data_IF_684694139090
#
_entry.id   IF_684694139090
#
_cell.length_a   1.000
_cell.length_b   1.000
_cell.length_c   1.000
_cell.angle_alpha   90.00
_cell.angle_beta   90.00
_cell.angle_gamma   90.00
#
_symmetry.space_group_name_H-M   'P 1'
#
loop_
_entity.id
_entity.type
_entity.pdbx_description
1 polymer ?
#
# COMPACT_ATOMS: atom_id res chain seq x y z
N UNK A 1 -68.58 19.12 39.59
CA UNK A 1 -68.00 17.89 39.68
C UNK A 1 -67.92 17.41 38.36
N UNK A 2 -66.22 18.15 37.76
CA UNK A 2 -65.79 17.84 36.03
C UNK A 2 -65.01 17.01 36.41
N UNK A 3 -64.54 16.05 35.84
CA UNK A 3 -63.51 14.93 35.95
C UNK A 3 -63.06 15.32 34.82
N UNK A 4 -61.41 16.02 34.74
CA UNK A 4 -60.31 16.03 33.66
C UNK A 4 -60.17 14.63 33.09
N UNK A 5 -60.11 14.18 32.78
CA UNK A 5 -59.75 13.46 31.25
C UNK A 5 -58.35 13.71 30.70
N UNK A 6 -57.55 13.82 31.68
CA UNK A 6 -56.34 14.18 30.46
C UNK A 6 -56.16 12.89 29.70
N UNK A 7 -55.77 13.45 28.34
CA UNK A 7 -55.10 12.69 27.13
C UNK A 7 -53.93 12.23 27.27
N UNK A 8 -53.24 10.96 27.61
CA UNK A 8 -52.31 10.42 27.57
C UNK A 8 -51.95 10.08 26.13
N UNK A 9 -52.78 10.36 24.94
CA UNK A 9 -52.26 9.76 23.81
C UNK A 9 -51.18 10.37 23.27
N UNK A 10 -51.35 11.53 22.94
CA UNK A 10 -50.57 12.59 22.27
C UNK A 10 -48.40 12.64 22.59
N UNK A 11 -48.74 11.97 23.70
CA UNK A 11 -47.26 11.96 24.35
C UNK A 11 -46.38 10.71 23.65
N UNK A 12 -46.95 9.63 23.72
CA UNK A 12 -46.42 8.36 23.15
C UNK A 12 -45.73 8.70 21.41
N UNK A 13 -46.91 9.66 20.49
CA UNK A 13 -46.54 9.33 19.49
C UNK A 13 -45.20 10.51 19.02
N UNK A 14 -45.33 11.53 19.78
CA UNK A 14 -43.82 12.14 19.53
C UNK A 14 -42.56 11.30 20.36
N UNK A 15 -42.68 10.72 21.06
CA UNK A 15 -41.20 9.85 21.40
C UNK A 15 -40.80 8.21 20.35
N UNK A 16 -41.71 8.01 20.01
CA UNK A 16 -41.78 6.73 18.62
C UNK A 16 -41.25 7.50 17.58
N UNK A 17 -41.80 8.79 16.99
CA UNK A 17 -41.13 9.84 15.76
C UNK A 17 -39.79 10.16 15.98
N UNK A 18 -39.50 10.30 17.30
CA UNK A 18 -37.84 10.64 17.68
C UNK A 18 -37.11 9.38 17.19
N UNK A 19 -37.38 8.63 17.90
CA UNK A 19 -36.70 6.92 18.34
C UNK A 19 -36.52 6.88 16.86
N UNK A 20 -37.58 6.85 15.56
CA UNK A 20 -37.52 6.38 14.56
C UNK A 20 -35.92 6.65 13.61
N UNK A 21 -36.64 8.37 13.51
CA UNK A 21 -35.45 9.41 13.47
C UNK A 21 -34.22 9.58 13.80
N UNK A 22 -34.05 9.20 14.67
CA UNK A 22 -32.66 8.71 15.10
C UNK A 22 -31.73 7.76 15.00
N UNK A 23 -32.76 6.37 14.91
CA UNK A 23 -32.30 5.00 14.15
C UNK A 23 -32.04 5.06 12.93
N UNK A 24 -33.02 6.09 12.55
CA UNK A 24 -32.65 6.06 10.73
C UNK A 24 -31.77 7.00 10.54
N UNK A 25 -31.37 8.33 11.03
CA UNK A 25 -29.96 9.12 11.19
C UNK A 25 -28.56 8.03 11.14
N UNK A 26 -29.15 7.07 12.20
CA UNK A 26 -27.89 6.56 12.98
C UNK A 26 -27.44 5.26 11.58
N UNK A 27 -28.64 4.55 10.94
CA UNK A 27 -28.42 3.42 9.95
C UNK A 27 -28.19 4.12 9.04
N UNK A 28 -28.13 5.49 8.75
CA UNK A 28 -27.83 6.46 7.14
C UNK A 28 -26.74 6.35 7.27
N UNK A 29 -25.92 7.48 8.87
CA UNK A 29 -24.83 7.52 9.36
C UNK A 29 -24.11 6.40 8.65
N UNK A 30 -24.17 4.79 9.44
CA UNK A 30 -23.48 3.60 9.41
C UNK A 30 -23.29 3.29 7.63
N UNK A 31 -24.37 3.40 6.84
CA UNK A 31 -24.47 2.57 5.31
C UNK A 31 -22.84 3.83 4.66
N UNK A 32 -23.26 4.89 5.46
CA UNK A 32 -21.94 5.55 4.50
C UNK A 32 -20.38 5.55 4.48
N UNK A 33 -20.60 4.63 6.16
CA UNK A 33 -19.20 4.32 6.44
C UNK A 33 -18.85 3.27 5.45
N UNK A 34 -19.56 2.72 5.29
CA UNK A 34 -19.21 1.63 4.84
C UNK A 34 -19.28 1.11 3.69
N UNK A 35 -19.86 2.56 2.64
CA UNK A 35 -19.97 2.34 1.34
C UNK A 35 -18.84 2.69 1.19
N UNK A 36 -17.84 3.69 2.02
CA UNK A 36 -17.06 4.35 1.27
C UNK A 36 -15.90 3.21 1.34
N UNK A 37 -15.80 2.19 2.76
CA UNK A 37 -14.46 1.76 2.81
C UNK A 37 -14.78 0.62 1.64
N UNK A 38 -16.03 -0.21 1.45
CA UNK A 38 -16.07 -0.82 0.24
C UNK A 38 -15.58 -0.35 -1.14
N UNK A 39 -15.86 1.02 -0.99
CA UNK A 39 -15.32 1.61 -2.65
C UNK A 39 -13.39 1.59 -2.63
N UNK A 40 -12.92 1.98 -1.38
CA UNK A 40 -11.50 1.87 -1.24
C UNK A 40 -11.09 0.44 -1.60
N UNK A 41 -11.55 -0.42 -0.97
CA UNK A 41 -11.20 -1.99 -1.13
C UNK A 41 -11.19 -2.44 -2.35
N UNK A 42 -12.54 -2.12 -3.40
CA UNK A 42 -12.77 -2.17 -4.28
C UNK A 42 -11.58 -1.46 -5.35
N UNK A 43 -11.36 0.21 -5.18
CA UNK A 43 -10.18 0.10 -6.38
C UNK A 43 -9.28 -0.03 -5.83
N UNK A 44 -8.14 -0.89 -4.94
CA UNK A 44 -7.10 -1.59 -4.77
C UNK A 44 -7.24 -3.20 -5.51
N UNK A 45 -8.55 -3.06 -5.14
CA UNK A 45 -8.50 -4.77 -5.96
C UNK A 45 -8.58 -5.10 -7.72
N UNK A 46 -9.48 -4.08 -8.35
CA UNK A 46 -9.18 -3.74 -9.69
C UNK A 46 -7.59 -3.05 -9.73
N UNK A 47 -6.89 -2.84 -8.79
CA UNK A 47 -5.47 -2.15 -9.36
C UNK A 47 -4.80 -3.32 -9.31
N UNK A 48 -5.12 -4.03 -8.16
CA UNK A 48 -4.30 -5.43 -8.34
C UNK A 48 -4.42 -6.60 -9.24
N UNK A 49 -5.89 -6.43 -9.96
CA UNK A 49 -6.00 -7.50 -11.26
C UNK A 49 -5.50 -6.82 -12.27
N UNK A 50 -5.37 -5.58 -12.37
CA UNK A 50 -4.03 -4.52 -13.83
C UNK A 50 -2.85 -5.12 -13.55
N UNK A 51 -2.33 -4.87 -12.03
CA UNK A 51 -1.22 -5.28 -11.84
C UNK A 51 -0.92 -6.78 -12.60
N UNK A 52 -1.37 -7.68 -11.73
CA UNK A 52 -1.28 -8.95 -12.26
C UNK A 52 -1.29 -9.18 -13.96
N UNK A 53 -2.24 -8.92 -14.67
CA UNK A 53 -2.38 -8.66 -15.67
C UNK A 53 -1.25 -8.52 -16.68
N UNK A 54 -0.89 -6.62 -16.11
CA UNK A 54 0.72 -6.38 -17.32
C UNK A 54 2.30 -7.09 -16.24
N UNK A 55 2.50 -7.51 -14.74
CA UNK A 55 3.10 -8.13 -14.41
C UNK A 55 3.08 -9.61 -14.80
N UNK A 56 2.32 -10.14 -14.84
CA UNK A 56 2.47 -11.64 -14.88
C UNK A 56 3.70 -12.64 -15.46
N UNK A 57 4.74 -11.95 -16.42
CA UNK A 57 5.59 -12.54 -16.21
C UNK A 57 6.82 -12.99 -14.78
N UNK A 58 6.55 -11.66 -13.79
CA UNK A 58 7.49 -11.45 -13.10
C UNK A 58 6.71 -11.71 -11.92
N UNK A 59 5.36 -12.06 -11.97
CA UNK A 59 4.69 -12.58 -10.78
C UNK A 59 4.63 -14.13 -10.92
N UNK A 60 4.99 -14.75 -11.97
CA UNK A 60 5.00 -16.67 -12.51
C UNK A 60 6.47 -17.00 -11.98
N UNK A 61 7.50 -15.89 -12.33
CA UNK A 61 9.06 -15.84 -12.06
C UNK A 61 9.29 -15.81 -10.17
N UNK A 62 8.37 -15.09 -9.79
CA UNK A 62 8.33 -14.96 -8.12
C UNK A 62 9.36 -13.51 -8.11
N UNK A 63 9.42 -13.16 -8.64
CA UNK A 63 10.44 -11.75 -8.61
C UNK A 63 9.37 -10.37 -8.13
N UNK A 64 8.07 -10.51 -8.40
CA UNK A 64 6.87 -10.19 -8.06
C UNK A 64 5.78 -10.35 -6.74
N UNK A 65 5.71 -10.31 -5.74
CA UNK A 65 4.48 -10.64 -4.87
C UNK A 65 3.79 -9.25 -4.52
N UNK A 66 2.28 -9.73 -4.40
CA UNK A 66 1.25 -8.56 -3.84
C UNK A 66 0.43 -9.27 -2.76
N UNK A 67 0.31 -8.34 -1.80
CA UNK A 67 -0.70 -8.65 -0.59
C UNK A 67 -1.19 -7.39 -0.85
N UNK A 68 -3.13 -7.74 -0.42
CA UNK A 68 -3.32 -6.80 -0.22
C UNK A 68 -4.43 -7.09 0.90
N UNK A 69 -5.01 -5.37 1.63
CA UNK A 69 -5.68 -5.24 2.93
C UNK A 69 -6.44 -4.14 2.59
N UNK A 70 -7.60 -4.07 3.46
CA UNK A 70 -8.99 -3.58 3.05
C UNK A 70 -8.71 -1.71 2.82
N UNK A 71 -6.73 -1.10 3.21
CA UNK A 71 -7.04 0.16 3.58
C UNK A 71 -5.32 0.21 2.24
N UNK A 72 -4.69 -0.91 1.60
CA UNK A 72 -3.67 -0.51 1.09
C UNK A 72 -3.29 -2.17 0.42
N UNK A 73 -2.69 -1.61 -0.58
CA UNK A 73 -1.82 -2.66 -1.60
C UNK A 73 -0.39 -2.92 -1.64
N UNK A 74 0.70 -3.51 -1.05
CA UNK A 74 1.75 -3.57 -0.89
C UNK A 74 2.24 -4.84 -2.53
N UNK A 75 2.82 -4.30 -2.96
CA UNK A 75 3.59 -4.75 -3.92
C UNK A 75 5.25 -4.41 -3.93
N UNK A 76 5.71 -6.44 -3.79
CA UNK A 76 7.13 -6.90 -3.43
C UNK A 76 7.85 -6.88 -4.36
N UNK A 77 8.59 -6.55 -4.42
CA UNK A 77 9.71 -6.67 -5.93
C UNK A 77 11.07 -6.76 -5.34
N UNK A 78 11.36 -7.87 -6.04
CA UNK A 78 12.56 -8.39 -5.82
C UNK A 78 14.40 -7.99 -6.05
N UNK A 79 14.72 -7.80 -5.58
CA UNK A 79 16.45 -6.83 -5.82
C UNK A 79 16.38 -7.37 -7.28
N UNK A 80 16.94 -8.64 -7.52
CA UNK A 80 17.38 -9.24 -8.79
C UNK A 80 16.66 -8.72 -10.22
N UNK A 81 15.34 -8.23 -9.92
CA UNK A 81 13.94 -7.72 -11.14
C UNK A 81 14.83 -6.04 -10.98
N UNK A 82 15.02 -5.41 -10.38
CA UNK A 82 15.28 -3.86 -10.38
C UNK A 82 17.14 -3.40 -10.94
N UNK A 83 17.61 -4.26 -10.20
CA UNK A 83 19.17 -3.88 -10.00
C UNK A 83 20.02 -5.09 -9.78
N UNK A 84 21.23 -4.45 -10.09
CA UNK A 84 22.26 -6.10 -10.13
C UNK A 84 22.79 -6.23 -8.66
N UNK A 85 23.32 -7.12 -8.02
CA UNK A 85 24.11 -7.35 -7.04
C UNK A 85 24.82 -6.31 -6.40
N UNK A 86 24.44 -5.70 -5.46
CA UNK A 86 25.05 -4.57 -4.65
C UNK A 86 25.52 -3.31 -5.44
N UNK A 87 24.45 -3.25 -6.98
CA UNK A 87 23.65 -2.15 -7.15
C UNK A 87 23.08 -1.14 -6.70
N UNK A 88 22.89 -0.08 -7.26
CA UNK A 88 22.09 1.63 -7.09
C UNK A 88 21.31 1.48 -8.17
N UNK A 89 21.99 1.22 -9.62
CA UNK A 89 21.51 1.71 -10.94
C UNK A 89 20.49 0.49 -11.21
N UNK A 90 19.42 1.34 -12.03
CA UNK A 90 18.11 -0.02 -11.56
C UNK A 90 18.43 -0.42 -13.30
N UNK A 91 18.45 -1.61 -13.41
CA UNK A 91 18.54 -2.40 -14.72
C UNK A 91 17.11 -1.75 -16.17
N UNK A 92 17.93 -2.19 -17.21
CA UNK A 92 16.24 -1.66 -18.20
C UNK A 92 15.26 -2.73 -17.98
N UNK A 93 15.42 -3.63 -17.99
CA UNK A 93 13.78 -4.63 -17.30
C UNK A 93 13.38 -4.13 -16.14
N UNK A 94 14.12 -3.68 -15.27
CA UNK A 94 13.60 -2.71 -13.71
C UNK A 94 12.77 -1.57 -14.23
N UNK A 95 13.41 -0.75 -14.86
CA UNK A 95 12.94 0.90 -15.53
C UNK A 95 11.86 0.33 -15.95
N UNK A 96 11.35 -1.00 -16.86
CA UNK A 96 10.42 -1.32 -17.93
C UNK A 96 9.32 -1.50 -17.03
N UNK A 97 9.32 -3.03 -15.82
CA UNK A 97 8.43 -2.81 -15.02
C UNK A 97 7.82 -2.01 -14.25
N UNK A 98 9.22 -0.76 -13.76
CA UNK A 98 8.29 0.17 -13.42
C UNK A 98 7.91 1.22 -13.86
N UNK A 99 7.81 1.17 -15.16
CA UNK A 99 7.17 1.75 -16.24
C UNK A 99 5.73 1.50 -16.29
N UNK A 100 5.22 0.08 -16.88
CA UNK A 100 4.36 -0.58 -16.57
C UNK A 100 3.38 -0.28 -15.42
N UNK A 101 4.17 -0.07 -14.38
CA UNK A 101 2.78 -0.05 -13.19
C UNK A 101 3.11 1.59 -12.78
N UNK A 102 4.03 2.45 -13.52
CA UNK A 102 4.01 3.75 -13.42
C UNK A 102 2.28 4.03 -14.32
N UNK A 103 1.90 3.50 -15.59
CA UNK A 103 1.40 3.45 -16.28
C UNK A 103 -0.40 3.65 -15.61
N UNK A 104 -0.34 1.92 -14.88
CA UNK A 104 -1.14 2.35 -14.45
C UNK A 104 -1.50 3.13 -12.70
N UNK A 105 -0.50 3.27 -12.27
CA UNK A 105 -0.83 4.79 -11.00
C UNK A 105 -0.99 5.92 -11.38
N UNK A 106 -1.49 6.39 -12.42
CA UNK A 106 -1.46 7.87 -13.05
C UNK A 106 -3.13 7.17 -13.51
N UNK A 107 -3.61 6.19 -13.18
CA UNK A 107 -4.80 6.05 -13.76
C UNK A 107 -6.11 5.67 -12.42
N UNK A 108 -5.38 6.24 -11.21
CA UNK A 108 -6.03 5.81 -9.72
C UNK A 108 -5.34 7.18 -9.04
N UNK A 109 -6.54 7.31 -7.65
CA UNK A 109 -5.89 8.39 -6.68
C UNK A 109 -5.51 7.85 -5.81
N UNK A 110 -4.25 7.91 -5.36
CA UNK A 110 -3.97 7.39 -4.28
C UNK A 110 -3.17 8.62 -2.96
N UNK A 111 -3.82 8.20 -1.95
CA UNK A 111 -3.09 8.96 -0.61
C UNK A 111 -1.69 9.12 -0.46
N UNK A 112 -1.51 7.99 -0.85
CA UNK A 112 -0.04 7.91 -0.42
C UNK A 112 0.33 6.75 -1.46
N UNK A 113 1.81 7.00 -1.45
CA UNK A 113 2.51 5.75 -2.34
C UNK A 113 3.94 5.78 -1.49
N UNK A 114 4.45 5.05 -0.21
CA UNK A 114 5.32 4.35 0.17
C UNK A 114 6.34 3.69 -0.97
N UNK A 115 7.29 3.86 -0.53
CA UNK A 115 8.44 3.18 -1.31
C UNK A 115 9.88 3.20 -0.48
N UNK A 116 9.63 1.24 -0.20
CA UNK A 116 10.63 1.08 1.17
C UNK A 116 11.69 0.26 0.39
N UNK A 117 12.82 0.69 0.67
CA UNK A 117 14.14 -0.07 0.34
C UNK A 117 14.65 -1.15 1.58
N UNK A 118 15.14 -2.56 1.44
CA UNK A 118 15.64 -3.12 2.13
C UNK A 118 16.55 -4.02 1.43
N UNK A 119 17.58 -4.46 2.31
CA UNK A 119 18.69 -5.02 2.45
C UNK A 119 18.93 -6.34 2.82
N UNK A 120 19.91 -7.08 3.08
CA UNK A 120 20.04 -8.71 3.72
C UNK A 120 21.81 -8.29 4.23
N UNK A 121 21.84 -8.99 5.17
CA UNK A 121 23.19 -8.95 6.10
C UNK A 121 24.13 -9.01 5.43
N UNK A 122 24.25 -9.64 4.21
CA UNK A 122 25.47 -9.78 3.07
C UNK A 122 25.33 -8.56 2.82
N UNK A 123 24.62 -7.86 2.01
CA UNK A 123 24.28 -6.69 1.62
C UNK A 123 25.88 -5.27 1.33
N UNK A 124 26.49 -5.64 2.04
CA UNK A 124 27.53 -4.77 2.38
C UNK A 124 29.15 -5.20 2.54
N UNK A 125 30.08 -4.39 1.72
CA UNK A 125 31.13 -5.09 2.13
C UNK A 125 32.26 -5.29 3.62
N UNK A 126 32.78 -5.77 3.55
CA UNK A 126 33.80 -6.18 5.02
C UNK A 126 33.79 -5.04 5.72
N UNK A 127 33.50 -4.93 6.85
CA UNK A 127 33.88 -3.76 7.26
C UNK A 127 33.34 -3.16 8.60
N UNK A 128 33.57 -1.82 9.14
CA UNK A 128 33.17 -1.10 10.61
C UNK A 128 31.31 -0.90 10.28
N UNK A 129 31.48 -0.32 8.80
CA UNK A 129 30.61 0.62 8.85
C UNK A 129 29.66 -0.35 7.90
N UNK A 130 29.32 -1.39 8.13
CA UNK A 130 28.33 -2.61 7.48
C UNK A 130 26.48 -1.85 7.27
N UNK A 131 26.43 -1.59 8.96
CA UNK A 131 24.93 -1.20 8.55
C UNK A 131 24.41 0.16 7.85
N UNK A 132 25.63 1.40 8.05
CA UNK A 132 25.07 2.62 7.43
C UNK A 132 25.45 2.16 5.77
N UNK A 133 26.50 1.18 5.18
CA UNK A 133 26.15 1.00 3.77
C UNK A 133 25.08 0.43 3.47
N UNK A 134 24.74 -0.70 4.36
CA UNK A 134 23.53 -1.36 3.81
C UNK A 134 22.04 -0.26 3.91
N UNK A 135 21.69 0.74 4.71
CA UNK A 135 20.69 1.86 5.03
C UNK A 135 21.00 2.90 4.11
N UNK A 136 22.46 3.28 3.55
CA UNK A 136 22.56 3.79 2.43
C UNK A 136 22.21 3.27 0.93
N UNK A 137 22.59 1.51 1.02
CA UNK A 137 21.59 1.17 -0.53
C UNK A 137 20.14 1.40 -0.48
N UNK A 138 19.68 0.47 0.66
CA UNK A 138 18.27 0.22 0.67
C UNK A 138 17.64 1.73 0.24
N UNK A 139 18.39 3.04 0.76
CA UNK A 139 17.62 4.08 0.67
C UNK A 139 18.12 4.63 -0.90
N UNK A 140 19.15 4.37 -1.66
CA UNK A 140 19.46 5.08 -2.67
C UNK A 140 18.35 4.28 -3.92
N UNK A 141 18.37 2.70 -3.27
CA UNK A 141 17.24 2.09 -4.25
C UNK A 141 15.64 2.18 -4.07
N UNK A 142 15.20 2.58 -3.03
CA UNK A 142 14.24 3.43 -3.31
C UNK A 142 13.69 4.59 -3.87
N UNK A 143 15.08 5.45 -3.44
CA UNK A 143 14.86 7.02 -4.60
C UNK A 143 14.81 6.77 -5.70
N UNK A 144 15.60 5.39 -6.55
CA UNK A 144 15.81 5.27 -7.64
C UNK A 144 14.42 5.11 -8.26
N UNK A 145 13.97 4.19 -7.66
CA UNK A 145 11.94 3.73 -8.23
C UNK A 145 11.16 4.54 -8.05
N UNK A 146 11.38 5.76 -6.90
CA UNK A 146 10.50 6.71 -6.98
C UNK A 146 11.20 7.61 -8.16
N UNK A 147 12.20 7.48 -8.73
CA UNK A 147 12.47 8.64 -9.68
C UNK A 147 11.92 8.26 -10.91
N UNK A 148 12.03 6.47 -11.50
CA UNK A 148 11.32 6.10 -12.38
C UNK A 148 9.98 6.50 -12.60
N UNK A 149 8.93 6.05 -11.35
CA UNK A 149 7.93 6.30 -11.61
C UNK A 149 7.28 8.07 -11.30
N UNK A 150 7.76 8.76 -10.65
CA UNK A 150 8.09 10.11 -10.46
C UNK A 150 8.16 10.97 -12.45
N UNK A 151 9.26 10.40 -13.21
CA UNK A 151 9.97 10.38 -14.11
C UNK A 151 8.43 10.38 -15.28
N UNK A 152 7.91 9.05 -14.74
CA UNK A 152 6.49 8.79 -15.78
C UNK A 152 5.31 9.58 -16.04
N UNK A 153 5.52 10.70 -14.66
CA UNK A 153 4.19 11.54 -14.27
C UNK A 153 3.41 10.64 -13.29
N UNK A 154 3.92 10.11 -12.68
CA UNK A 154 2.99 9.65 -11.64
C UNK A 154 2.77 10.75 -10.27
N UNK A 155 1.52 11.55 -10.52
CA UNK A 155 1.33 12.69 -9.91
C UNK A 155 0.62 12.11 -8.71
N UNK A 156 1.29 11.71 -7.50
CA UNK A 156 1.14 11.35 -6.14
C UNK A 156 1.48 12.31 -5.51
N UNK A 157 0.37 12.97 -4.56
CA UNK A 157 0.56 14.13 -3.64
C UNK A 157 1.73 13.98 -2.41
N UNK A 158 1.86 12.94 -2.43
CA UNK A 158 2.43 12.07 -1.31
C UNK A 158 3.48 11.11 -1.76
N UNK A 159 4.56 11.14 -2.26
CA UNK A 159 5.70 9.73 -2.28
C UNK A 159 6.61 9.91 -0.95
N UNK A 160 6.44 8.67 -0.34
CA UNK A 160 7.41 8.47 0.90
C UNK A 160 8.54 7.71 0.61
N UNK A 161 9.50 7.66 1.00
CA UNK A 161 10.60 7.25 0.91
C UNK A 161 11.31 6.64 2.19
N UNK A 162 11.19 5.18 1.88
CA UNK A 162 11.30 4.69 3.44
C UNK A 162 12.47 3.63 3.36
N UNK A 163 13.67 3.50 3.96
CA UNK A 163 14.70 2.75 4.05
C UNK A 163 14.98 2.09 5.66
N UNK A 164 15.05 0.66 5.14
CA UNK A 164 15.53 0.03 6.58
C UNK A 164 16.40 -1.09 6.72
N UNK A 165 17.60 -0.93 5.45
CA UNK A 165 18.32 -1.67 5.51
C UNK A 165 18.17 -3.47 5.63
N UNK A 166 18.72 -3.74 6.66
CA UNK A 166 18.69 -5.24 7.25
C UNK A 166 17.71 -5.20 8.23
N UNK A 167 16.96 -4.26 8.92
CA UNK A 167 16.94 -4.25 10.49
C UNK A 167 14.93 -4.84 10.01
N UNK A 168 14.01 -5.19 8.91
CA UNK A 168 12.90 -5.59 8.73
C UNK A 168 12.62 -6.74 8.09
N UNK A 169 13.87 -8.22 8.20
CA UNK A 169 13.64 -9.28 7.57
C UNK A 169 12.52 -9.61 6.97
N UNK A 170 12.06 -10.81 6.22
CA UNK A 170 11.05 -11.17 5.65
C UNK A 170 11.22 -12.39 5.91
N UNK A 171 12.51 -12.88 6.00
CA UNK A 171 12.95 -14.16 5.91
C UNK A 171 14.40 -14.17 6.77
N UNK A 172 14.72 -15.87 6.83
CA UNK A 172 15.80 -15.93 7.77
C UNK A 172 17.55 -15.27 6.81
N UNK A 173 18.32 -15.06 7.58
CA UNK A 173 19.26 -14.22 6.90
C UNK A 173 20.41 -15.19 6.84
N UNK A 174 20.25 -16.59 7.17
CA UNK A 174 21.43 -18.01 6.56
C UNK A 174 21.18 -18.54 5.82
N UNK A 175 20.24 -18.33 5.21
CA UNK A 175 20.27 -18.89 4.08
C UNK A 175 20.47 -17.64 2.90
N UNK A 176 20.71 -18.44 1.80
CA UNK A 176 20.77 -17.36 0.18
C UNK A 176 19.60 -17.15 -0.04
N UNK A 177 18.37 -18.43 -0.14
CA UNK A 177 17.04 -18.13 -0.66
C UNK A 177 16.42 -17.28 0.75
N UNK A 178 16.61 -17.01 1.68
CA UNK A 178 16.28 -16.11 2.55
C UNK A 178 16.89 -14.79 2.48
N UNK A 179 17.96 -14.83 2.21
CA UNK A 179 18.60 -13.10 1.66
C UNK A 179 18.05 -12.76 0.75
N UNK A 180 18.09 -13.21 -0.28
CA UNK A 180 16.86 -13.24 -1.35
C UNK A 180 15.45 -12.39 -1.50
N UNK A 181 15.07 -12.96 -0.45
CA UNK A 181 13.54 -12.27 0.30
C UNK A 181 13.94 -11.03 0.39
N UNK A 182 15.15 -10.97 1.46
CA UNK A 182 15.08 -9.93 2.49
C UNK A 182 15.60 -8.66 1.32
N UNK A 183 16.24 -8.89 -0.22
CA UNK A 183 17.07 -7.91 -0.77
C UNK A 183 15.43 -7.63 -1.64
N UNK A 184 15.17 -6.65 -1.17
CA UNK A 184 13.91 -6.33 -1.81
C UNK A 184 13.49 -4.40 -1.94
N UNK A 185 12.61 -4.02 -2.90
CA UNK A 185 11.91 -2.70 -2.65
C UNK A 185 10.52 -3.10 -2.36
N UNK A 186 9.71 -2.48 -1.23
CA UNK A 186 8.32 -2.64 -1.39
C UNK A 186 7.70 -1.21 -1.94
N UNK A 187 6.31 -1.64 -2.49
CA UNK A 187 5.88 -0.26 -2.86
C UNK A 187 4.66 -0.26 -2.40
N UNK A 188 4.02 0.66 -1.31
CA UNK A 188 2.85 0.35 -0.86
C UNK A 188 1.97 1.74 -1.33
N UNK A 189 0.32 1.26 -1.69
CA UNK A 189 -0.48 1.91 -2.60
C UNK A 189 -1.75 1.93 -1.16
N UNK A 190 -1.49 3.21 -0.57
CA UNK A 190 -3.00 3.39 0.01
C UNK A 190 -3.95 4.07 -0.95
N UNK A 191 -4.73 3.70 -0.74
CA UNK A 191 -6.53 4.25 -1.24
C UNK A 191 -6.43 5.74 -0.83
N UNK A 192 -7.16 6.14 -1.50
CA UNK A 192 -7.38 7.65 -1.44
C UNK A 192 -9.11 7.52 -0.98
N UNK A 193 -9.53 8.52 -0.42
CA UNK A 193 -11.20 8.70 -0.04
C UNK A 193 -11.47 9.20 -1.31
#
# INVERSE_FOLDING_TARGET
>A
MQDGFGDTRDNWMGETVQFVTFLASVLMSMALVIGCADSAEQRLRVMQNELERVLHTALRDGDIRMQRTSDHLTVVIAERLLFDAGSRDLKPDGIEVLKQMGVLFKTASFKEIRVAGHADKASASDGSNQYFERLALSKARATQTVGVLKGDGVVSQSFIVEWYGDIRPIATNETEEGRQMNRRVEIVLYAGI
#
